data_IF_039350287267
#
_entry.id   IF_039350287267
#
_cell.length_a   1.000
_cell.length_b   1.000
_cell.length_c   1.000
_cell.angle_alpha   90.00
_cell.angle_beta   90.00
_cell.angle_gamma   90.00
#
_symmetry.space_group_name_H-M   'P 1'
#
loop_
_entity.id
_entity.type
_entity.pdbx_description
1 polymer ?
#
# COMPACT_ATOMS: atom_id res chain seq x y z
N UNK A 1 19.49 -1.47 21.32
CA UNK A 1 18.91 -2.28 20.71
C UNK A 1 17.00 -2.61 20.48
N UNK A 2 16.68 -1.61 21.28
CA UNK A 2 15.32 -1.83 21.22
C UNK A 2 14.42 -0.97 20.31
N UNK A 3 15.28 0.13 19.62
CA UNK A 3 14.53 1.10 18.56
C UNK A 3 14.84 0.02 17.32
N UNK A 4 15.68 -0.75 16.70
CA UNK A 4 15.62 -1.83 15.70
C UNK A 4 13.77 -2.73 15.70
N UNK A 5 14.12 -2.93 17.10
CA UNK A 5 12.85 -3.65 17.02
C UNK A 5 11.27 -3.53 16.72
N UNK A 6 11.10 -2.39 16.68
CA UNK A 6 10.21 -1.00 17.04
C UNK A 6 9.79 -1.03 15.63
N UNK A 7 10.82 -0.65 14.98
CA UNK A 7 11.22 -0.32 13.47
C UNK A 7 10.42 -1.34 12.58
N UNK A 8 11.02 -2.52 12.89
CA UNK A 8 10.99 -4.15 12.14
C UNK A 8 9.35 -3.93 12.04
N UNK A 9 8.94 -4.19 13.74
CA UNK A 9 7.00 -4.61 14.12
C UNK A 9 6.36 -3.70 13.14
N UNK A 10 6.99 -2.61 12.98
CA UNK A 10 6.20 -1.47 12.55
C UNK A 10 6.20 -1.61 10.53
N UNK A 11 6.97 -2.17 10.64
CA UNK A 11 7.43 -2.74 9.13
C UNK A 11 6.30 -3.82 8.70
N UNK A 12 6.44 -4.98 9.44
CA UNK A 12 5.54 -6.11 9.22
C UNK A 12 4.42 -5.49 9.28
N UNK A 13 3.83 -4.68 10.19
CA UNK A 13 2.46 -4.38 10.64
C UNK A 13 1.92 -3.73 9.34
N UNK A 14 2.70 -2.80 8.87
CA UNK A 14 2.60 -1.87 7.16
C UNK A 14 2.00 -3.13 6.24
N UNK A 15 2.94 -4.03 6.31
CA UNK A 15 2.86 -5.15 5.26
C UNK A 15 1.66 -5.67 5.03
N UNK A 16 1.33 -6.26 6.22
CA UNK A 16 0.06 -7.42 6.54
C UNK A 16 -1.00 -6.32 6.70
N UNK A 17 -1.07 -4.94 6.98
CA UNK A 17 -2.44 -4.05 7.19
C UNK A 17 -3.09 -3.86 5.40
N UNK A 18 -4.42 -3.84 5.10
CA UNK A 18 -5.21 -3.69 4.10
C UNK A 18 -5.23 -1.99 4.16
N UNK A 19 -5.39 -0.97 4.72
CA UNK A 19 -4.56 0.09 4.72
C UNK A 19 -4.03 0.66 4.41
N UNK A 20 -3.85 1.98 3.21
CA UNK A 20 -2.84 2.82 3.03
C UNK A 20 -3.04 2.59 1.18
N UNK A 21 -2.36 3.02 0.69
CA UNK A 21 -1.76 2.99 -0.52
C UNK A 21 -0.12 2.53 -1.44
N UNK A 22 -0.69 1.47 -2.22
CA UNK A 22 1.18 1.22 -2.85
C UNK A 22 1.17 1.31 -4.56
N UNK A 23 2.00 2.12 -5.26
CA UNK A 23 2.42 2.45 -6.34
C UNK A 23 2.26 1.26 -6.97
N UNK A 24 2.53 0.81 -8.31
CA UNK A 24 2.80 0.03 -9.40
C UNK A 24 3.84 -0.35 -9.55
N UNK A 25 5.02 0.03 -9.16
CA UNK A 25 6.19 -0.55 -8.89
C UNK A 25 6.48 -1.28 -7.63
N UNK A 26 5.69 -1.44 -6.58
CA UNK A 26 6.09 -1.80 -5.31
C UNK A 26 5.07 -2.67 -5.01
N UNK A 27 3.53 -3.56 -5.83
CA UNK A 27 2.90 -4.06 -6.04
C UNK A 27 3.65 -5.35 -7.05
N UNK A 28 4.03 -4.84 -8.22
CA UNK A 28 4.65 -5.40 -9.29
C UNK A 28 5.64 -6.51 -8.45
N UNK A 29 6.64 -5.66 -7.97
CA UNK A 29 8.02 -6.09 -7.15
C UNK A 29 6.93 -7.63 -5.71
N UNK A 30 6.25 -6.86 -5.38
CA UNK A 30 5.48 -8.17 -3.92
C UNK A 30 4.74 -9.05 -4.43
N UNK A 31 4.30 -9.26 -6.00
CA UNK A 31 3.82 -10.55 -7.01
C UNK A 31 5.26 -11.40 -7.06
N UNK A 32 6.17 -10.47 -7.33
CA UNK A 32 7.33 -11.89 -7.94
C UNK A 32 7.84 -11.87 -6.98
N UNK A 33 7.77 -11.11 -5.72
CA UNK A 33 8.56 -12.42 -4.55
C UNK A 33 7.41 -13.16 -3.79
N UNK A 34 6.43 -12.90 -4.12
CA UNK A 34 5.19 -14.12 -3.53
C UNK A 34 5.40 -15.06 -4.80
N UNK A 35 5.89 -15.15 -5.55
CA UNK A 35 5.64 -16.28 -7.25
C UNK A 35 7.03 -16.52 -6.76
N UNK A 36 7.83 -15.97 -6.47
CA UNK A 36 9.61 -17.10 -6.28
C UNK A 36 8.99 -17.78 -5.17
N UNK A 37 9.00 -17.53 -3.87
CA UNK A 37 8.43 -17.87 -2.87
C UNK A 37 7.68 -19.17 -2.99
N UNK A 38 6.23 -18.85 -3.70
CA UNK A 38 5.27 -20.11 -4.00
C UNK A 38 6.22 -21.21 -4.54
N UNK A 39 7.00 -20.75 -5.78
CA UNK A 39 7.53 -21.82 -6.62
C UNK A 39 8.75 -22.67 -5.68
N UNK A 40 9.16 -21.75 -5.05
CA UNK A 40 10.42 -22.47 -4.14
C UNK A 40 9.48 -23.58 -2.86
N UNK A 41 8.57 -23.28 -2.57
CA UNK A 41 7.42 -23.78 -1.42
C UNK A 41 6.96 -25.12 -2.32
N UNK A 42 6.27 -24.53 -3.36
CA UNK A 42 5.98 -26.11 -4.31
C UNK A 42 6.99 -26.87 -4.32
N UNK A 43 8.43 -26.59 -4.62
CA UNK A 43 9.16 -27.49 -5.18
C UNK A 43 9.51 -28.10 -4.23
N UNK A 44 9.70 -28.01 -2.88
CA UNK A 44 9.88 -28.20 -1.73
C UNK A 44 9.34 -29.67 -1.30
N UNK A 45 7.78 -29.16 -1.43
CA UNK A 45 6.59 -29.97 -1.31
C UNK A 45 6.99 -31.60 -2.06
N UNK A 46 7.29 -30.78 -3.56
CA UNK A 46 7.37 -32.16 -4.62
C UNK A 46 8.66 -33.14 -4.32
N UNK A 47 9.61 -32.65 -3.45
CA UNK A 47 10.83 -33.31 -3.01
C UNK A 47 10.69 -34.07 -2.00
N UNK A 48 10.42 -33.54 -0.92
CA UNK A 48 9.65 -33.98 0.21
C UNK A 48 9.15 -35.32 -0.08
N UNK A 49 9.05 -36.56 0.36
CA UNK A 49 8.15 -37.73 0.51
C UNK A 49 8.29 -38.21 1.80
N UNK A 50 8.04 -36.91 2.84
CA UNK A 50 7.52 -36.71 4.36
C UNK A 50 6.03 -36.13 4.46
N UNK A 51 6.17 -35.81 5.56
CA UNK A 51 4.78 -34.89 6.37
C UNK A 51 5.09 -33.03 5.41
N UNK A 52 4.41 -32.89 4.83
CA UNK A 52 4.50 -31.73 3.82
C UNK A 52 3.64 -30.73 4.73
N UNK A 53 2.75 -30.76 5.23
CA UNK A 53 1.69 -30.35 6.05
C UNK A 53 1.79 -28.77 6.81
N UNK A 54 2.91 -29.08 7.36
CA UNK A 54 3.82 -27.65 7.74
C UNK A 54 3.95 -26.72 6.87
N UNK A 55 4.92 -27.44 5.50
CA UNK A 55 5.04 -26.33 4.24
C UNK A 55 3.63 -25.40 3.75
N UNK A 56 2.74 -26.58 3.68
CA UNK A 56 1.17 -26.25 3.43
C UNK A 56 0.59 -24.93 3.77
N UNK A 57 1.27 -24.86 5.24
CA UNK A 57 0.33 -23.84 6.33
C UNK A 57 1.15 -22.59 5.88
N UNK A 58 2.25 -22.10 4.90
CA UNK A 58 2.94 -21.79 4.50
C UNK A 58 2.85 -20.67 3.77
N UNK A 59 1.04 -20.96 3.64
CA UNK A 59 0.55 -20.20 1.85
C UNK A 59 -0.40 -19.59 2.92
N UNK A 60 -0.85 -19.74 4.17
CA UNK A 60 -1.64 -18.70 4.51
C UNK A 60 -1.11 -17.55 4.65
N UNK A 61 -0.08 -17.23 5.73
CA UNK A 61 0.38 -15.52 5.71
C UNK A 61 0.58 -15.16 4.37
N UNK A 62 1.11 -16.19 3.52
CA UNK A 62 2.03 -15.62 2.15
C UNK A 62 0.42 -14.89 1.00
N UNK A 63 -0.58 -15.88 1.44
CA UNK A 63 -2.00 -15.52 0.87
C UNK A 63 -2.85 -14.01 1.21
N UNK A 64 -2.77 -13.85 2.73
CA UNK A 64 -3.10 -13.01 3.57
C UNK A 64 -2.27 -11.67 3.09
N UNK A 65 -0.70 -11.64 2.71
CA UNK A 65 0.43 -10.61 2.54
C UNK A 65 -0.19 -10.43 1.14
N UNK A 66 -0.28 -11.13 0.19
CA UNK A 66 -0.74 -10.96 -1.47
C UNK A 66 -2.24 -10.52 -1.56
N UNK A 67 -2.78 -10.39 -0.58
CA UNK A 67 -4.35 -9.75 -0.70
C UNK A 67 -4.58 -8.17 0.03
N UNK A 68 -3.67 -8.69 0.88
CA UNK A 68 -3.16 -7.33 1.54
C UNK A 68 -2.32 -6.02 0.02
N UNK A 69 -1.44 -6.67 -0.24
CA UNK A 69 -0.80 -5.49 -1.42
C UNK A 69 -1.67 -5.62 -2.59
N UNK A 70 -2.60 -6.64 -2.92
CA UNK A 70 -3.63 -6.50 -3.74
C UNK A 70 -4.95 -4.76 -3.29
N UNK A 71 -5.38 -5.27 -1.99
CA UNK A 71 -5.90 -4.31 -1.59
C UNK A 71 -5.71 -2.40 -1.35
N UNK A 72 -4.47 -2.56 -0.75
CA UNK A 72 -3.92 -1.19 -1.36
C UNK A 72 -3.36 -1.18 -2.50
N UNK A 73 -2.91 -1.70 -3.42
CA UNK A 73 -3.25 -1.28 -5.04
C UNK A 73 -4.58 -0.85 -5.50
N UNK A 74 -5.57 -1.35 -5.22
CA UNK A 74 -7.08 -0.99 -5.31
C UNK A 74 -7.58 0.65 -4.68
N UNK A 75 -6.76 0.38 -3.81
CA UNK A 75 -6.99 1.61 -3.11
C UNK A 75 -6.09 2.79 -3.88
N UNK A 76 -4.99 2.63 -4.02
CA UNK A 76 -4.17 3.35 -4.86
C UNK A 76 -4.63 3.71 -6.47
N UNK A 77 -5.48 2.91 -6.98
CA UNK A 77 -6.70 3.55 -7.87
C UNK A 77 -7.75 3.93 -7.76
N UNK A 78 -8.06 4.34 -6.28
CA UNK A 78 -9.03 5.21 -5.63
C UNK A 78 -10.38 3.94 -5.87
N UNK A 79 -10.26 2.60 -6.10
CA UNK A 79 -11.30 1.44 -5.99
C UNK A 79 -11.45 0.57 -4.35
N UNK A 80 -12.46 -0.12 -4.22
CA UNK A 80 -12.25 -0.80 -3.10
C UNK A 80 -11.32 -2.03 -3.65
N UNK A 81 -10.70 -2.35 -2.12
CA UNK A 81 -10.12 -3.72 -2.32
C UNK A 81 -10.74 -5.28 -2.61
N UNK A 82 -11.95 -5.03 -2.60
CA UNK A 82 -12.78 -5.91 -3.13
C UNK A 82 -12.53 -6.22 -4.74
N UNK A 83 -11.92 -5.26 -5.32
CA UNK A 83 -12.12 -5.04 -7.17
C UNK A 83 -10.88 -6.14 -7.12
N UNK A 84 -10.43 -6.64 -6.47
CA UNK A 84 -9.27 -7.79 -6.75
C UNK A 84 -9.53 -8.99 -6.98
N UNK A 85 -10.79 -9.07 -6.85
CA UNK A 85 -11.10 -10.22 -7.45
C UNK A 85 -12.32 -10.83 -8.22
N UNK A 86 -12.12 -9.42 -9.48
CA UNK A 86 -12.44 -9.54 -10.72
C UNK A 86 -11.44 -10.07 -11.52
N UNK A 87 -12.30 -10.82 -12.19
CA UNK A 87 -10.62 -11.84 -13.33
C UNK A 87 -9.73 -10.47 -13.86
N UNK A 88 -9.03 -10.70 -14.37
CA UNK A 88 -8.32 -9.52 -15.18
C UNK A 88 -8.15 -8.44 -14.72
N UNK A 89 -8.29 -8.00 -13.59
CA UNK A 89 -8.23 -6.85 -12.65
C UNK A 89 -6.82 -6.83 -11.90
N UNK A 90 -5.92 -7.86 -11.90
CA UNK A 90 -4.43 -7.85 -11.83
C UNK A 90 -3.54 -7.31 -12.87
N UNK A 91 -4.21 -7.38 -13.88
CA UNK A 91 -3.47 -6.72 -15.34
C UNK A 91 -3.91 -5.00 -14.83
N UNK A 92 -5.00 -4.93 -14.55
CA UNK A 92 -5.37 -3.43 -14.88
C UNK A 92 -4.96 -2.91 -13.64
N UNK A 93 -4.37 -3.34 -12.33
CA UNK A 93 -3.39 -2.94 -11.27
C UNK A 93 -1.71 -2.91 -11.41
N UNK A 94 -1.12 -3.44 -12.47
CA UNK A 94 0.17 -3.57 -12.77
C UNK A 94 0.26 -2.32 -13.68
N UNK A 95 -0.45 -2.29 -14.79
CA UNK A 95 -0.48 -1.46 -15.96
C UNK A 95 -0.71 0.06 -15.20
N UNK A 96 -1.75 0.34 -14.99
CA UNK A 96 -2.37 1.33 -14.66
C UNK A 96 -1.87 1.72 -14.03
N UNK A 97 -1.67 3.63 -14.10
CA UNK A 97 -0.96 4.73 -13.05
C UNK A 97 -2.15 4.62 -11.68
N UNK A 98 -1.40 5.00 -10.81
CA UNK A 98 -2.27 5.29 -9.82
C UNK A 98 -3.01 6.42 -9.96
N UNK A 99 -3.26 6.80 -8.97
CA UNK A 99 -4.14 8.36 -9.06
C UNK A 99 -3.42 9.25 -8.02
N UNK A 100 -3.17 10.26 -8.73
CA UNK A 100 -1.74 11.12 -8.30
C UNK A 100 -2.09 12.09 -7.11
N UNK A 101 -3.79 12.43 -6.98
CA UNK A 101 -3.97 13.04 -5.67
C UNK A 101 -4.30 12.19 -4.59
N UNK A 102 -4.42 12.85 -3.30
CA UNK A 102 -5.00 12.57 -2.32
C UNK A 102 -6.32 11.50 -2.12
N UNK A 103 -6.53 10.45 -2.31
CA UNK A 103 -8.10 9.90 -1.95
C UNK A 103 -8.49 9.86 -0.69
N UNK A 104 -9.87 9.29 -0.70
CA UNK A 104 -10.02 8.88 0.70
C UNK A 104 -8.87 7.27 1.71
N UNK A 105 -8.23 6.62 0.94
CA UNK A 105 -6.80 5.75 1.90
C UNK A 105 -5.58 6.58 1.94
N UNK A 106 -5.95 7.81 1.75
CA UNK A 106 -4.42 8.60 1.71
C UNK A 106 -3.63 9.13 0.80
N UNK A 107 -2.77 9.32 0.85
CA UNK A 107 -1.52 10.25 0.24
C UNK A 107 -1.22 9.29 -0.93
N UNK A 108 -0.97 10.33 -2.29
CA UNK A 108 -0.04 9.27 -2.97
C UNK A 108 1.19 9.22 -3.26
N UNK A 109 1.60 7.85 -3.03
CA UNK A 109 2.81 7.30 -2.85
C UNK A 109 3.93 8.10 -3.75
N UNK A 110 3.68 8.58 -4.52
CA UNK A 110 4.84 9.50 -5.59
C UNK A 110 4.91 10.84 -4.59
N UNK A 111 3.80 11.20 -4.13
CA UNK A 111 4.20 12.78 -3.17
C UNK A 111 4.98 12.62 -1.91
N UNK A 112 4.50 11.00 -1.53
CA UNK A 112 6.14 10.93 -0.20
C UNK A 112 7.42 10.73 -1.03
N UNK A 113 7.74 10.48 -2.32
CA UNK A 113 9.12 10.50 -2.58
C UNK A 113 9.41 11.74 -2.97
N UNK A 114 8.76 12.67 -3.49
CA UNK A 114 9.19 14.09 -4.05
C UNK A 114 9.97 14.68 -2.55
N UNK A 115 8.90 14.79 -1.60
CA UNK A 115 9.23 15.72 -0.43
C UNK A 115 10.41 14.68 0.18
N UNK A 116 10.94 13.87 0.02
CA UNK A 116 12.14 13.12 0.36
C UNK A 116 13.25 13.60 -0.30
N UNK A 117 13.32 13.71 -1.30
CA UNK A 117 14.34 14.64 -2.20
C UNK A 117 14.52 16.05 -2.35
N UNK A 118 13.37 16.81 -1.31
CA UNK A 118 13.60 18.29 -0.97
C UNK A 118 14.02 18.22 0.14
N UNK A 119 14.33 17.36 1.03
CA UNK A 119 14.96 17.73 2.34
C UNK A 119 16.70 17.85 2.52
N UNK A 120 17.07 18.05 1.51
CA UNK A 120 18.35 17.79 1.15
C UNK A 120 19.04 18.74 0.34
N UNK A 121 18.16 19.68 -0.37
CA UNK A 121 18.06 20.97 -1.39
C UNK A 121 18.04 21.99 -1.64
N UNK A 122 17.09 22.48 -0.09
CA UNK A 122 16.48 23.82 -0.41
C UNK A 122 16.11 23.87 1.07
N UNK A 123 16.63 25.07 2.21
CA UNK A 123 16.83 26.12 2.72
C UNK A 123 15.48 26.99 2.45
N UNK A 124 14.00 27.06 2.54
CA UNK A 124 13.43 28.29 2.13
C UNK A 124 13.75 29.43 2.53
N UNK A 125 13.59 30.55 2.21
CA UNK A 125 13.76 31.97 2.80
C UNK A 125 12.80 31.92 3.90
N UNK A 126 13.08 32.75 4.59
CA UNK A 126 12.33 32.69 5.87
C UNK A 126 11.47 33.81 5.60
N UNK A 127 10.53 33.31 4.89
CA UNK A 127 9.13 34.23 5.02
C UNK A 127 8.12 33.59 5.99
N UNK A 128 7.52 34.79 6.67
CA UNK A 128 7.10 34.77 7.60
C UNK A 128 5.35 34.46 7.42
N UNK A 129 4.84 34.56 5.95
CA UNK A 129 3.50 34.32 5.52
C UNK A 129 3.06 32.27 4.86
N UNK A 130 4.45 31.66 5.34
CA UNK A 130 4.14 30.35 4.73
C UNK A 130 3.53 29.70 6.00
N UNK A 131 3.66 30.38 7.24
CA UNK A 131 2.63 29.43 8.39
C UNK A 131 1.05 28.78 8.08
N UNK A 132 0.40 30.38 7.21
CA UNK A 132 -1.21 29.79 6.73
C UNK A 132 -1.10 28.89 5.44
N UNK A 133 -0.38 28.42 4.88
CA UNK A 133 -0.24 27.29 4.01
C UNK A 133 -0.65 26.06 4.61
N UNK A 134 -0.26 25.56 5.42
CA UNK A 134 -0.22 23.72 6.14
C UNK A 134 -1.54 24.26 6.73
N UNK A 135 -1.90 25.02 7.41
CA UNK A 135 -3.30 25.03 8.00
C UNK A 135 -4.27 25.26 6.94
N UNK A 136 -4.21 25.91 6.03
CA UNK A 136 -5.44 25.80 4.54
C UNK A 136 -5.18 24.62 3.75
N UNK A 137 -4.57 23.80 4.20
CA UNK A 137 -4.59 22.25 3.59
C UNK A 137 -4.88 21.40 4.26
N UNK A 138 -4.72 21.35 5.63
CA UNK A 138 -5.63 20.30 6.36
C UNK A 138 -6.94 20.91 6.93
N UNK A 139 -6.80 21.93 6.81
CA UNK A 139 -8.96 22.19 6.26
C UNK A 139 -9.09 21.78 5.23
N UNK A 140 -8.80 21.97 4.39
CA UNK A 140 -9.27 21.82 2.64
C UNK A 140 -9.76 19.69 2.70
N UNK A 141 -8.35 19.05 3.49
CA UNK A 141 -8.55 17.95 3.23
C UNK A 141 -9.36 17.12 4.43
N UNK A 142 -9.75 18.20 5.54
CA UNK A 142 -10.76 17.69 6.78
C UNK A 142 -12.00 17.51 5.97
N UNK A 143 -12.58 18.80 5.03
CA UNK A 143 -13.45 19.36 4.66
C UNK A 143 -13.81 18.51 3.92
N UNK A 144 -12.84 17.53 2.83
CA UNK A 144 -13.18 16.64 1.53
C UNK A 144 -13.40 15.27 2.12
N UNK A 145 -12.87 14.64 3.32
CA UNK A 145 -12.69 13.59 4.09
C UNK A 145 -14.17 13.46 4.53
N UNK A 146 -15.13 14.70 4.68
CA UNK A 146 -16.39 14.80 5.90
C UNK A 146 -17.39 14.65 4.53
N UNK A 147 -16.92 15.51 3.48
CA UNK A 147 -18.23 15.57 2.07
C UNK A 147 -18.02 14.11 1.55
N UNK A 148 -16.58 13.35 1.12
CA UNK A 148 -16.65 11.93 0.65
C UNK A 148 -17.83 11.50 1.29
N UNK A 149 -17.58 10.95 2.66
CA UNK A 149 -18.36 9.95 3.67
C UNK A 149 -19.01 10.23 3.54
N UNK A 150 -20.01 11.58 3.64
CA UNK A 150 -21.34 11.87 3.25
C UNK A 150 -21.87 11.56 2.06
N UNK A 151 -21.31 11.55 1.15
CA UNK A 151 -22.09 11.28 -0.58
C UNK A 151 -21.62 9.39 -0.70
N UNK A 152 -20.94 8.64 -0.12
CA UNK A 152 -20.77 7.51 -0.17
C UNK A 152 -21.63 7.08 0.78
N UNK A 153 -21.70 7.51 2.06
CA UNK A 153 -23.09 6.60 2.98
C UNK A 153 -24.88 6.93 2.22
N UNK A 154 -24.61 8.03 1.55
CA UNK A 154 -26.09 8.45 0.59
C UNK A 154 -26.23 7.43 -0.76
N UNK A 155 -25.19 6.32 -0.99
CA UNK A 155 -25.24 5.83 -2.30
C UNK A 155 -25.58 4.42 -1.90
N UNK A 156 -24.89 3.57 -0.67
CA UNK A 156 -25.30 2.55 -0.14
C UNK A 156 -26.16 2.52 1.14
#
# INVERSE_FOLDING_TARGET
MVMKTKVGYAILRAAFSFSGRIGRTAYGLSLIICTLLSILILTSILKTKGNTAFLVLLYIPMGWFALAQGAKRCHDLGNSGWFQWIPFYYFIMLLKEGAKETNCYGESPKHKHSQKDTFFGDIPPSDPDSASADQKTETSYSKYKKDYRKNYSKKY
#
